data_IF_422338333650
#
_entry.id   IF_422338333650
#
_cell.length_a   1.000
_cell.length_b   1.000
_cell.length_c   1.000
_cell.angle_alpha   90.00
_cell.angle_beta   90.00
_cell.angle_gamma   90.00
#
_symmetry.space_group_name_H-M   'P 1'
#
loop_
_entity.id
_entity.type
_entity.pdbx_description
1 polymer ?
#
# COMPACT_ATOMS: atom_id res chain seq x y z
N UNK A 1 -49.39 26.79 33.42
CA UNK A 1 -49.02 27.84 32.14
C UNK A 1 -48.31 28.38 32.28
N UNK A 2 -47.32 28.28 31.53
CA UNK A 2 -46.02 29.08 31.44
C UNK A 2 -45.22 28.69 30.23
N UNK A 3 -45.47 29.70 29.36
CA UNK A 3 -45.02 29.83 27.93
C UNK A 3 -44.08 30.81 27.73
N UNK A 4 -42.62 30.54 27.57
CA UNK A 4 -41.99 31.36 27.19
C UNK A 4 -41.23 31.02 25.90
N UNK A 5 -41.18 31.96 24.95
CA UNK A 5 -40.89 32.27 23.66
C UNK A 5 -39.26 31.90 23.56
N UNK A 6 -39.16 31.53 22.19
CA UNK A 6 -38.06 30.98 21.38
C UNK A 6 -37.88 32.37 20.71
N UNK A 7 -36.44 33.32 20.79
CA UNK A 7 -35.86 34.54 19.89
C UNK A 7 -34.72 33.84 19.23
N UNK A 8 -34.86 33.94 17.89
CA UNK A 8 -33.73 33.67 17.26
C UNK A 8 -33.14 34.57 16.43
N UNK A 9 -31.96 35.13 16.62
CA UNK A 9 -31.10 36.43 15.75
C UNK A 9 -30.66 36.25 14.79
N UNK A 10 -30.73 36.27 13.15
CA UNK A 10 -30.06 36.08 12.04
C UNK A 10 -28.12 37.50 12.23
N UNK A 11 -27.28 36.85 12.09
CA UNK A 11 -26.47 37.75 11.92
C UNK A 11 -25.70 37.35 10.10
N UNK A 12 -25.75 38.58 9.36
CA UNK A 12 -25.45 38.87 8.24
C UNK A 12 -24.68 38.19 7.57
N UNK A 13 -24.25 37.85 5.76
CA UNK A 13 -23.58 37.97 4.86
C UNK A 13 -22.84 39.05 4.68
N UNK A 14 -21.87 38.88 4.29
CA UNK A 14 -20.67 40.50 3.93
C UNK A 14 -20.38 40.15 2.19
N UNK A 15 -20.30 40.07 1.30
CA UNK A 15 -19.96 40.28 -0.18
C UNK A 15 -19.06 41.18 -0.17
N UNK A 16 -17.81 40.92 -0.40
CA UNK A 16 -16.72 41.89 -1.04
C UNK A 16 -15.40 40.94 -1.77
N UNK A 17 -15.36 42.03 -3.17
CA UNK A 17 -14.55 41.44 -4.52
C UNK A 17 -13.11 41.71 -4.41
N UNK A 18 -11.97 41.45 -4.86
CA UNK A 18 -11.62 41.60 -5.89
C UNK A 18 -9.91 42.06 -5.43
N UNK A 19 -8.81 42.11 -6.21
CA UNK A 19 -8.05 42.50 -6.97
C UNK A 19 -6.21 41.78 -6.35
N UNK A 20 -5.57 41.35 -7.24
CA UNK A 20 -4.86 40.48 -7.11
C UNK A 20 -3.65 42.04 -7.45
N UNK A 21 -2.46 42.19 -6.88
CA UNK A 21 -0.96 43.04 -7.72
C UNK A 21 0.14 42.23 -6.97
N UNK A 22 1.04 42.26 -7.75
CA UNK A 22 2.79 41.86 -7.29
C UNK A 22 3.23 42.29 -6.15
N UNK A 23 4.50 41.66 -5.99
CA UNK A 23 6.29 42.50 -6.25
C UNK A 23 6.66 42.54 -4.43
N UNK A 24 7.82 42.56 -4.13
CA UNK A 24 8.76 41.52 -4.37
C UNK A 24 10.00 41.76 -3.10
N UNK A 25 10.77 40.83 -3.01
CA UNK A 25 12.25 40.78 -2.24
C UNK A 25 12.49 41.68 -1.25
N UNK A 26 13.39 40.68 -0.07
CA UNK A 26 14.71 40.90 0.35
C UNK A 26 14.36 40.12 1.07
N UNK A 27 16.23 39.88 0.82
CA UNK A 27 17.04 38.65 0.63
C UNK A 27 17.96 38.55 2.08
N UNK A 28 18.23 37.49 2.91
CA UNK A 28 19.43 37.34 4.22
C UNK A 28 19.62 35.68 3.65
N UNK A 29 20.51 35.67 3.16
CA UNK A 29 21.03 34.66 3.07
C UNK A 29 21.84 34.14 4.18
N UNK A 30 21.84 32.70 4.60
CA UNK A 30 22.54 32.06 5.90
C UNK A 30 23.01 30.30 5.25
N UNK A 31 24.14 30.00 5.49
CA UNK A 31 25.03 29.69 4.97
C UNK A 31 24.76 28.30 5.08
N UNK A 32 23.97 27.45 4.85
CA UNK A 32 24.07 26.26 4.46
C UNK A 32 24.21 25.04 3.22
N UNK A 33 26.13 25.40 3.45
CA UNK A 33 26.86 24.93 2.50
C UNK A 33 26.40 23.09 2.16
N UNK A 34 25.46 22.34 1.95
CA UNK A 34 25.08 21.06 1.14
C UNK A 34 25.69 21.37 -0.14
N UNK A 35 27.15 21.22 -0.22
CA UNK A 35 27.50 20.79 -1.89
C UNK A 35 26.87 19.44 -1.81
N UNK A 36 25.67 20.07 -2.90
CA UNK A 36 25.59 19.05 -4.15
C UNK A 36 26.57 18.16 -4.91
N UNK A 37 27.07 17.26 -4.58
CA UNK A 37 28.30 16.95 -5.43
C UNK A 37 27.24 16.00 -6.90
N UNK A 38 27.41 17.09 -8.04
CA UNK A 38 27.04 16.23 -9.30
C UNK A 38 27.65 15.41 -9.97
N UNK A 39 26.52 13.71 -8.98
CA UNK A 39 26.87 13.12 -10.30
C UNK A 39 25.26 11.77 -9.81
N UNK A 40 24.25 12.71 -9.84
CA UNK A 40 22.78 12.32 -9.54
C UNK A 40 22.84 11.69 -11.78
N UNK A 41 23.43 10.87 -11.51
CA UNK A 41 23.57 10.28 -13.28
C UNK A 41 21.70 10.17 -13.92
N UNK A 42 21.46 10.87 -14.29
CA UNK A 42 20.17 10.60 -14.97
C UNK A 42 20.25 9.40 -15.79
N UNK A 43 20.25 8.19 -15.60
CA UNK A 43 20.60 7.09 -15.75
C UNK A 43 18.40 6.29 -16.08
N UNK A 44 17.76 7.14 -15.67
CA UNK A 44 16.47 6.41 -16.12
C UNK A 44 16.27 5.86 -17.21
N UNK A 45 16.90 4.58 -17.41
CA UNK A 45 16.10 3.66 -18.19
C UNK A 45 15.29 2.93 -17.63
N UNK A 46 13.64 3.23 -18.17
CA UNK A 46 12.77 2.82 -17.75
C UNK A 46 12.85 1.26 -18.13
N UNK A 47 13.09 0.41 -16.99
CA UNK A 47 13.27 -1.09 -16.87
C UNK A 47 12.44 -1.41 -15.52
N UNK A 48 11.34 -1.14 -15.73
CA UNK A 48 10.26 -1.14 -14.88
C UNK A 48 10.19 -2.80 -15.96
N UNK A 49 10.48 -3.64 -14.80
CA UNK A 49 10.24 -5.23 -15.54
C UNK A 49 8.64 -5.37 -16.10
N UNK A 50 8.39 -5.14 -16.96
CA UNK A 50 7.52 -5.37 -17.82
C UNK A 50 6.79 -7.01 -17.16
N UNK A 51 5.60 -6.78 -16.60
CA UNK A 51 4.77 -7.95 -15.51
C UNK A 51 4.49 -8.53 -16.51
N UNK A 52 5.19 -9.52 -17.39
CA UNK A 52 4.49 -10.68 -17.85
C UNK A 52 3.75 -11.88 -16.93
N UNK A 53 2.54 -12.11 -17.11
CA UNK A 53 2.05 -12.86 -15.98
C UNK A 53 3.10 -14.52 -16.24
N UNK A 54 4.16 -14.10 -15.45
CA UNK A 54 4.68 -15.89 -14.98
C UNK A 54 3.82 -16.81 -14.41
N UNK A 55 3.19 -17.72 -15.09
CA UNK A 55 2.78 -18.57 -14.75
C UNK A 55 3.20 -19.40 -14.36
N UNK A 56 3.71 -19.70 -12.97
CA UNK A 56 4.38 -20.66 -12.34
C UNK A 56 3.75 -22.22 -13.09
N UNK A 57 5.22 -23.01 -14.01
CA UNK A 57 4.96 -24.00 -14.32
C UNK A 57 4.78 -25.20 -13.70
N UNK A 58 4.76 -25.09 -11.97
CA UNK A 58 4.13 -26.06 -10.87
C UNK A 58 2.24 -25.89 -11.17
N UNK A 59 1.93 -26.94 -11.65
CA UNK A 59 0.34 -26.88 -11.95
C UNK A 59 -0.17 -27.22 -10.37
N UNK A 60 -0.64 -26.75 -9.29
CA UNK A 60 -1.08 -27.21 -8.10
C UNK A 60 -1.88 -28.41 -8.28
N UNK A 61 -1.58 -29.34 -7.47
CA UNK A 61 -2.14 -30.49 -7.52
C UNK A 61 -3.84 -30.18 -7.48
N UNK A 62 -3.62 -29.52 -5.90
CA UNK A 62 -5.16 -29.29 -5.33
C UNK A 62 -5.21 -27.94 -4.89
N UNK A 63 -6.37 -27.01 -4.72
CA UNK A 63 -7.01 -26.26 -4.34
C UNK A 63 -8.20 -26.00 -3.17
N UNK A 64 -8.01 -26.26 -1.78
CA UNK A 64 -8.77 -25.67 -1.07
C UNK A 64 -8.82 -24.71 -0.04
N UNK A 65 -9.90 -24.48 0.46
CA UNK A 65 -10.35 -23.46 1.48
C UNK A 65 -9.87 -23.77 3.10
N UNK A 66 -9.02 -23.02 3.96
CA UNK A 66 -8.37 -23.23 5.29
C UNK A 66 -10.03 -23.10 5.90
N UNK A 67 -10.20 -24.21 7.05
CA UNK A 67 -11.42 -23.69 8.01
C UNK A 67 -11.37 -23.21 9.13
N UNK A 68 -10.17 -23.17 9.76
CA UNK A 68 -9.65 -22.83 10.66
C UNK A 68 -7.81 -21.61 10.17
N UNK A 69 -7.86 -20.81 11.37
CA UNK A 69 -6.46 -20.13 10.95
C UNK A 69 -5.03 -20.85 11.03
N UNK A 70 -4.30 -20.82 10.23
CA UNK A 70 -2.55 -21.36 10.41
C UNK A 70 -1.90 -20.03 9.98
N UNK A 71 -0.87 -20.22 9.96
CA UNK A 71 0.47 -19.77 9.66
C UNK A 71 0.67 -19.66 8.28
N UNK A 72 0.22 -20.60 7.26
CA UNK A 72 -0.09 -21.01 5.90
C UNK A 72 -1.13 -20.08 5.41
N UNK A 73 -2.36 -20.05 6.13
CA UNK A 73 -3.46 -19.62 5.56
C UNK A 73 -3.02 -17.96 6.05
N UNK A 74 -2.00 -17.37 6.75
CA UNK A 74 -1.67 -16.17 6.93
C UNK A 74 -0.99 -16.07 5.68
N UNK A 75 0.09 -16.25 5.81
CA UNK A 75 0.96 -16.00 4.29
C UNK A 75 -0.15 -15.67 3.13
N UNK A 76 -0.73 -16.91 3.04
CA UNK A 76 -1.80 -17.06 1.71
C UNK A 76 -2.80 -16.20 1.27
N UNK A 77 -3.08 -15.04 2.52
CA UNK A 77 -3.86 -14.40 2.44
C UNK A 77 -3.23 -12.84 2.49
N UNK A 78 -2.01 -12.81 2.77
CA UNK A 78 -1.32 -11.47 2.62
C UNK A 78 -0.87 -11.58 0.87
N UNK A 79 -0.74 -12.77 0.69
CA UNK A 79 0.33 -12.66 -0.68
C UNK A 79 -1.17 -12.67 -1.83
N UNK A 80 -2.33 -13.25 -1.60
CA UNK A 80 -3.58 -13.37 -2.28
C UNK A 80 -4.38 -11.75 -2.50
N UNK A 81 -4.23 -10.91 -1.23
CA UNK A 81 -4.38 -9.63 -1.40
C UNK A 81 -3.90 -8.63 -2.14
N UNK A 82 -2.78 -8.96 -2.47
CA UNK A 82 -1.77 -8.46 -3.84
C UNK A 82 -1.61 -8.63 -4.63
N UNK A 83 -2.57 -9.89 -4.75
CA UNK A 83 -3.26 -10.07 -6.52
C UNK A 83 -2.03 -11.50 -6.82
N UNK A 84 -1.25 -11.67 -6.06
CA UNK A 84 -0.81 -13.50 -6.27
C UNK A 84 -1.53 -14.20 -5.97
N UNK A 85 -1.43 -15.63 -6.15
CA UNK A 85 -1.68 -17.05 -6.30
C UNK A 85 -0.91 -17.64 -4.57
N UNK A 86 0.14 -17.16 -4.97
CA UNK A 86 0.83 -18.19 -3.61
C UNK A 86 2.45 -17.72 -3.62
N UNK A 87 2.70 -18.02 -2.69
CA UNK A 87 4.34 -17.20 -2.61
C UNK A 87 5.11 -17.46 -3.48
N UNK A 88 5.28 -18.86 -3.71
CA UNK A 88 6.25 -19.57 -5.15
C UNK A 88 5.70 -18.60 -6.27
N UNK A 89 5.04 -18.33 -6.90
CA UNK A 89 4.76 -16.57 -8.04
C UNK A 89 5.85 -15.96 -8.13
N UNK A 90 4.99 -15.08 -6.46
CA UNK A 90 5.61 -13.86 -6.32
C UNK A 90 7.26 -14.26 -6.27
N UNK A 91 7.83 -15.14 -5.45
CA UNK A 91 9.10 -15.44 -5.35
C UNK A 91 9.98 -15.92 -7.07
N UNK A 92 9.06 -16.26 -8.01
CA UNK A 92 9.61 -16.35 -9.48
C UNK A 92 9.59 -15.15 -9.93
N UNK A 93 8.66 -14.02 -9.46
CA UNK A 93 8.43 -12.51 -10.05
C UNK A 93 9.70 -11.81 -9.11
N UNK A 94 9.75 -11.39 -8.12
CA UNK A 94 10.27 -10.74 -7.25
C UNK A 94 11.31 -11.33 -6.42
N UNK A 95 11.30 -12.64 -6.05
CA UNK A 95 11.88 -13.29 -5.50
C UNK A 95 11.51 -13.14 -3.39
N UNK A 96 12.02 -13.58 -3.02
CA UNK A 96 11.88 -13.74 -1.49
C UNK A 96 11.39 -12.54 -0.78
N UNK A 97 10.19 -12.64 -0.48
CA UNK A 97 9.97 -11.00 0.02
C UNK A 97 10.45 -11.00 1.61
N UNK A 98 10.65 -9.16 1.95
CA UNK A 98 11.14 -9.39 3.03
C UNK A 98 9.79 -9.90 4.04
N UNK A 99 10.48 -10.76 5.48
CA UNK A 99 10.07 -11.63 6.31
C UNK A 99 10.23 -10.74 7.93
N UNK A 100 9.28 -10.67 8.85
CA UNK A 100 9.22 -10.60 9.97
C UNK A 100 10.15 -11.58 10.78
N UNK A 101 10.75 -11.27 12.27
CA UNK A 101 10.90 -12.16 12.99
C UNK A 101 10.45 -13.85 13.42
N UNK A 102 9.06 -13.22 13.11
CA UNK A 102 8.44 -14.69 13.33
C UNK A 102 8.13 -15.22 11.68
N UNK A 103 8.52 -15.01 10.81
CA UNK A 103 8.54 -15.01 9.37
C UNK A 103 7.53 -15.12 8.73
N UNK A 104 6.28 -14.22 8.78
CA UNK A 104 5.27 -13.80 8.38
C UNK A 104 5.75 -12.37 7.60
N UNK A 105 5.34 -12.42 6.31
CA UNK A 105 5.45 -11.63 5.60
C UNK A 105 5.10 -10.01 5.69
N UNK A 106 6.42 -9.35 5.48
CA UNK A 106 6.44 -8.29 5.83
C UNK A 106 6.08 -6.87 4.91
N UNK A 107 6.40 -7.65 3.69
CA UNK A 107 6.16 -6.60 2.33
C UNK A 107 6.32 -7.59 1.03
N UNK A 108 4.90 -6.84 0.31
CA UNK A 108 5.25 -7.77 -0.87
C UNK A 108 4.47 -6.19 -1.81
N UNK A 109 4.74 -6.57 -3.21
CA UNK A 109 4.85 -5.59 -4.18
C UNK A 109 3.02 -5.97 -5.03
N UNK A 110 2.40 -5.39 -5.20
CA UNK A 110 0.75 -5.53 -5.78
C UNK A 110 1.29 -5.89 -7.11
N UNK A 111 0.80 -7.19 -7.75
CA UNK A 111 0.56 -7.56 -8.99
C UNK A 111 0.15 -6.36 -10.35
N UNK A 112 -0.75 -5.92 -9.98
CA UNK A 112 -1.16 -4.62 -11.11
C UNK A 112 -0.85 -3.32 -11.06
N UNK A 113 0.43 -3.00 -9.85
CA UNK A 113 0.72 -1.81 -10.27
C UNK A 113 2.15 -1.74 -9.58
N UNK A 114 2.76 -2.67 -8.97
CA UNK A 114 3.99 -2.98 -8.20
C UNK A 114 3.96 -2.12 -7.31
N UNK A 115 2.88 -1.25 -6.50
CA UNK A 115 3.45 -0.90 -5.44
C UNK A 115 3.48 -1.44 -3.92
N UNK A 116 4.20 -1.23 -3.32
CA UNK A 116 4.39 -2.09 -1.59
C UNK A 116 3.51 -1.89 -1.33
N UNK A 117 2.71 -3.33 -0.47
CA UNK A 117 1.90 -3.41 0.38
C UNK A 117 2.54 -4.00 2.19
N UNK A 118 2.68 -3.05 2.91
CA UNK A 118 3.34 -3.61 4.32
C UNK A 118 2.29 -4.27 5.18
N UNK A 119 2.88 -5.15 5.72
CA UNK A 119 2.11 -6.33 6.63
C UNK A 119 2.44 -6.11 7.98
N UNK A 120 1.49 -5.83 8.88
CA UNK A 120 2.07 -6.06 10.26
C UNK A 120 2.64 -7.50 11.27
N UNK A 121 3.62 -7.36 11.79
CA UNK A 121 4.14 -8.59 12.38
C UNK A 121 3.05 -8.89 13.18
N UNK A 122 2.02 -9.11 13.46
CA UNK A 122 0.79 -9.64 14.70
C UNK A 122 0.05 -10.32 13.10
N UNK A 123 -1.12 -11.43 13.26
CA UNK A 123 -2.01 -12.02 12.37
C UNK A 123 -2.87 -10.48 12.01
N UNK A 124 -3.01 -10.68 10.75
CA UNK A 124 -4.25 -9.95 9.97
C UNK A 124 -5.31 -11.05 9.56
N UNK A 125 -5.09 -11.65 9.34
CA UNK A 125 -5.92 -12.71 8.41
C UNK A 125 -7.16 -13.17 9.83
N UNK A 126 -8.52 -12.70 9.95
CA UNK A 126 -9.45 -12.51 10.79
C UNK A 126 -10.03 -13.54 10.10
N UNK A 127 -10.72 -14.44 11.17
CA UNK A 127 -11.59 -15.80 10.79
C UNK A 127 -12.76 -15.64 9.55
N UNK A 128 -13.22 -14.40 9.54
CA UNK A 128 -14.29 -13.72 8.37
C UNK A 128 -13.34 -13.45 7.52
N UNK A 129 -12.42 -14.06 6.91
CA UNK A 129 -11.65 -13.85 5.67
C UNK A 129 -11.02 -14.98 5.33
N UNK A 130 -11.04 -16.40 6.13
CA UNK A 130 -10.85 -17.21 5.87
C UNK A 130 -11.28 -17.84 4.74
N UNK A 131 -12.52 -17.74 4.54
CA UNK A 131 -13.25 -18.39 3.43
C UNK A 131 -12.96 -17.90 2.08
N UNK A 132 -12.13 -16.57 1.91
CA UNK A 132 -11.48 -15.99 0.85
C UNK A 132 -10.22 -16.35 0.53
N UNK A 133 -9.62 -16.85 1.25
CA UNK A 133 -8.07 -17.67 1.51
C UNK A 133 -8.56 -18.79 0.54
N UNK A 134 -7.53 -19.36 -0.53
CA UNK A 134 -7.20 -20.45 -1.17
C UNK A 134 -5.78 -21.06 -1.01
N UNK A 135 -5.43 -22.37 -0.33
CA UNK A 135 -4.55 -22.76 -0.16
C UNK A 135 -4.39 -24.11 -1.83
N UNK A 136 -3.55 -23.97 -1.90
CA UNK A 136 -2.18 -24.63 -3.81
C UNK A 136 -1.30 -25.75 -2.60
N UNK A 137 -2.11 -27.05 -2.54
CA UNK A 137 -0.77 -28.01 -2.27
C UNK A 137 0.01 -28.34 -3.68
N UNK A 138 0.62 -28.54 -3.70
CA UNK A 138 1.52 -28.99 -5.36
C UNK A 138 2.26 -30.33 -4.76
N UNK A 139 2.28 -31.31 -5.58
CA UNK A 139 2.70 -32.90 -5.58
C UNK A 139 4.20 -32.88 -5.96
#
# INVERSE_FOLDING_TARGET
MEVLSINATPMRQSTLSSRGSSRSSTTKSLNTQFKMDEEYSSGHNNAEPQLQPVVSSAKATRCYRPKEWSPEAEEAFRVQQTGWRDIKEYMETYGEPERWHNGFVRCTRVKANGYYTYWRPHRECDDKYLHTVKLFEYA
#
